data_IF_847425094088
#
_entry.id   IF_847425094088
#
_cell.length_a   1.000
_cell.length_b   1.000
_cell.length_c   1.000
_cell.angle_alpha   90.00
_cell.angle_beta   90.00
_cell.angle_gamma   90.00
#
_symmetry.space_group_name_H-M   'P 1'
#
loop_
_entity.id
_entity.type
_entity.pdbx_description
1 polymer ?
#
# COMPACT_ATOMS: atom_id res chain seq x y z
N UNK A 1 -44.44 -30.71 2.50
CA UNK A 1 -43.10 -30.52 1.37
C UNK A 1 -42.54 -29.41 1.77
N UNK A 2 -41.71 -29.71 2.67
CA UNK A 2 -40.67 -28.01 3.34
C UNK A 2 -39.55 -28.05 2.77
N UNK A 3 -39.50 -27.06 1.97
CA UNK A 3 -38.24 -26.80 0.94
C UNK A 3 -37.24 -26.24 1.90
N UNK A 4 -36.22 -26.93 2.12
CA UNK A 4 -34.94 -26.25 3.37
C UNK A 4 -34.15 -25.69 1.74
N UNK A 5 -33.96 -24.45 2.03
CA UNK A 5 -33.34 -23.44 1.27
C UNK A 5 -31.69 -23.88 1.96
N UNK A 6 -30.82 -23.97 1.34
CA UNK A 6 -29.78 -24.45 2.29
C UNK A 6 -29.31 -22.84 1.51
N UNK A 7 -28.88 -21.97 2.57
CA UNK A 7 -28.26 -20.27 2.24
C UNK A 7 -26.80 -20.92 2.22
N UNK A 8 -26.58 -21.18 0.56
CA UNK A 8 -24.99 -21.34 1.53
C UNK A 8 -24.27 -19.87 1.52
N UNK A 9 -23.75 -19.01 2.31
CA UNK A 9 -23.17 -18.49 3.19
C UNK A 9 -21.55 -18.48 2.60
N UNK A 10 -21.28 -18.21 0.89
CA UNK A 10 -20.40 -18.22 0.69
C UNK A 10 -19.76 -16.23 0.91
N UNK A 11 -18.59 -16.85 2.30
CA UNK A 11 -17.75 -16.11 2.49
C UNK A 11 -16.75 -15.78 1.01
N UNK A 12 -17.02 -14.96 0.16
CA UNK A 12 -16.18 -14.37 -0.61
C UNK A 12 -14.80 -13.71 0.12
N UNK A 13 -13.85 -14.63 0.59
CA UNK A 13 -12.46 -14.14 0.77
C UNK A 13 -12.08 -12.76 -0.43
N UNK A 14 -12.70 -11.54 0.30
CA UNK A 14 -12.12 -10.39 -0.49
C UNK A 14 -10.82 -10.66 -0.35
N UNK A 15 -10.26 -10.50 -1.21
CA UNK A 15 -8.49 -9.65 -0.54
C UNK A 15 -8.87 -8.63 0.31
N UNK A 16 -8.77 -8.83 1.39
CA UNK A 16 -8.73 -8.06 2.15
C UNK A 16 -7.26 -7.35 2.69
N UNK A 17 -7.01 -6.19 2.21
CA UNK A 17 -5.57 -6.02 2.76
C UNK A 17 -5.17 -6.62 4.03
N UNK A 18 -4.87 -7.58 4.68
CA UNK A 18 -4.59 -7.61 5.70
C UNK A 18 -3.70 -6.33 6.76
N UNK A 19 -4.17 -6.09 7.82
CA UNK A 19 -3.57 -5.07 8.40
C UNK A 19 -1.84 -6.09 8.45
N UNK A 20 -0.58 -5.04 8.06
CA UNK A 20 0.36 -5.71 8.13
C UNK A 20 1.08 -6.60 9.28
N UNK A 21 0.53 -5.40 10.24
CA UNK A 21 1.20 -5.75 11.94
C UNK A 21 0.00 -7.11 12.26
N UNK A 22 -0.79 -7.29 11.71
CA UNK A 22 -1.56 -8.65 12.08
C UNK A 22 -1.58 -10.17 10.86
N UNK A 23 -0.57 -9.35 9.87
CA UNK A 23 0.00 -10.85 9.42
C UNK A 23 1.14 -10.94 9.92
N UNK A 24 2.35 -10.24 10.75
CA UNK A 24 3.11 -9.93 11.83
C UNK A 24 2.76 -11.09 12.94
N UNK A 25 1.27 -11.11 13.18
CA UNK A 25 0.86 -11.37 14.61
C UNK A 25 0.94 -12.76 15.40
N UNK A 26 1.61 -13.73 14.66
CA UNK A 26 2.27 -14.66 15.58
C UNK A 26 3.87 -14.64 15.85
N UNK A 27 4.48 -13.17 15.85
CA UNK A 27 5.51 -12.74 16.87
C UNK A 27 5.27 -12.66 18.05
N UNK A 28 5.87 -13.33 18.99
CA UNK A 28 5.60 -13.36 20.68
C UNK A 28 6.12 -12.05 21.03
N UNK A 29 6.16 -11.14 20.42
CA UNK A 29 6.33 -10.01 21.25
C UNK A 29 6.24 -8.57 20.23
N UNK A 30 5.89 -7.47 21.30
CA UNK A 30 5.53 -5.98 20.14
C UNK A 30 7.03 -5.72 19.02
N UNK A 31 8.01 -6.38 19.87
CA UNK A 31 9.53 -6.19 19.27
C UNK A 31 9.82 -7.07 18.11
N UNK A 32 9.30 -8.16 18.13
CA UNK A 32 9.11 -9.23 17.01
C UNK A 32 8.40 -8.61 15.85
N UNK A 33 6.91 -8.22 16.72
CA UNK A 33 5.94 -7.79 15.36
C UNK A 33 6.23 -6.28 14.65
N UNK A 34 7.48 -5.62 15.40
CA UNK A 34 8.06 -4.44 15.43
C UNK A 34 8.99 -4.78 13.84
N UNK A 35 9.75 -5.71 14.37
CA UNK A 35 10.42 -6.22 12.81
C UNK A 35 10.33 -6.86 11.98
N UNK A 36 9.36 -7.64 12.19
CA UNK A 36 8.38 -8.12 10.66
C UNK A 36 7.37 -7.08 10.07
N UNK A 37 7.33 -6.14 10.81
CA UNK A 37 6.52 -5.15 9.95
C UNK A 37 7.19 -4.18 9.50
N UNK A 38 8.84 -4.03 9.98
CA UNK A 38 10.09 -3.28 9.21
C UNK A 38 10.51 -3.75 8.12
N UNK A 39 10.65 -5.05 7.98
CA UNK A 39 11.06 -6.00 7.21
C UNK A 39 10.05 -5.94 5.65
N UNK A 40 8.46 -6.24 6.11
CA UNK A 40 7.92 -5.74 5.42
C UNK A 40 7.65 -4.55 4.56
N UNK A 41 7.49 -3.29 5.26
CA UNK A 41 7.81 -1.98 4.70
C UNK A 41 8.79 -1.85 4.02
N UNK A 42 10.02 -2.57 3.70
CA UNK A 42 11.26 -2.22 3.29
C UNK A 42 10.64 -2.91 1.87
N UNK A 43 10.43 -4.14 2.12
CA UNK A 43 9.78 -5.43 0.57
C UNK A 43 9.20 -4.83 0.00
N UNK A 44 7.49 -3.22 0.44
CA UNK A 44 6.93 -2.63 -0.40
C UNK A 44 7.42 -0.84 -0.91
N UNK A 45 8.61 -0.93 -0.05
CA UNK A 45 9.22 0.40 -0.92
C UNK A 45 10.17 -0.01 -2.04
N UNK A 46 10.82 -0.92 -1.89
CA UNK A 46 11.30 -1.63 -3.38
C UNK A 46 10.44 -1.78 -4.24
N UNK A 47 9.12 -2.58 -4.29
CA UNK A 47 8.15 -2.91 -5.14
C UNK A 47 7.54 -1.58 -5.71
N UNK A 48 7.26 -0.40 -4.30
CA UNK A 48 6.83 1.41 -4.86
C UNK A 48 7.76 1.52 -6.11
N UNK A 49 9.33 1.51 -5.60
CA UNK A 49 10.23 2.07 -6.56
C UNK A 49 10.32 1.73 -7.81
N UNK A 50 10.40 0.21 -7.93
CA UNK A 50 9.90 -0.37 -9.11
C UNK A 50 8.67 -0.03 -9.71
N UNK A 51 7.80 0.00 -9.18
CA UNK A 51 6.58 -0.10 -10.21
C UNK A 51 6.56 1.40 -11.07
N UNK A 52 7.11 2.70 -9.89
CA UNK A 52 7.34 3.93 -10.46
C UNK A 52 8.00 4.32 -11.27
N UNK A 53 9.16 3.49 -11.42
CA UNK A 53 10.06 3.50 -12.92
C UNK A 53 9.14 3.12 -14.04
N UNK A 54 8.73 1.92 -13.87
CA UNK A 54 7.85 1.45 -14.86
C UNK A 54 6.81 2.31 -15.49
N UNK A 55 5.93 2.71 -14.62
CA UNK A 55 4.92 3.53 -14.83
C UNK A 55 5.98 5.36 -15.75
N UNK A 56 7.26 5.46 -15.34
CA UNK A 56 7.47 6.32 -15.77
C UNK A 56 8.19 6.79 -16.79
N UNK A 57 8.47 5.28 -17.30
CA UNK A 57 9.23 4.77 -18.47
C UNK A 57 8.09 4.85 -19.45
N UNK A 58 6.66 4.56 -19.22
CA UNK A 58 5.63 4.74 -20.54
C UNK A 58 5.09 5.74 -20.77
N UNK A 59 5.27 6.89 -19.03
CA UNK A 59 4.57 7.99 -19.28
C UNK A 59 5.56 8.56 -20.46
N UNK A 60 6.84 8.44 -20.33
CA UNK A 60 8.13 9.00 -21.03
C UNK A 60 7.59 8.68 -22.61
N UNK A 61 7.39 7.38 -22.59
CA UNK A 61 6.69 6.64 -24.02
C UNK A 61 6.39 7.65 -25.03
N UNK A 62 5.01 8.02 -24.02
CA UNK A 62 3.89 8.34 -24.36
C UNK A 62 4.37 9.81 -24.83
N UNK A 63 4.80 10.64 -24.09
CA UNK A 63 5.20 11.93 -23.80
C UNK A 63 5.86 12.02 -25.45
N UNK A 64 7.02 11.39 -25.81
CA UNK A 64 8.02 11.08 -26.84
C UNK A 64 6.96 10.95 -28.20
N UNK A 65 5.81 9.75 -28.46
CA UNK A 65 5.34 9.01 -29.53
C UNK A 65 4.32 10.24 -29.77
N UNK A 66 3.43 11.12 -28.95
CA UNK A 66 2.54 12.16 -28.77
C UNK A 66 3.56 13.16 -28.95
N UNK A 67 4.73 13.91 -28.90
CA UNK A 67 5.49 14.61 -29.06
C UNK A 67 4.83 15.72 -27.84
N UNK A 68 4.64 15.73 -26.67
CA UNK A 68 3.80 16.65 -25.44
C UNK A 68 4.15 16.13 -24.27
N UNK A 69 5.10 17.33 -23.33
CA UNK A 69 5.58 17.29 -22.14
C UNK A 69 4.28 17.04 -21.17
N UNK A 70 3.50 15.95 -21.11
CA UNK A 70 2.66 16.03 -20.26
C UNK A 70 2.26 15.05 -19.33
N UNK A 71 1.93 13.50 -19.85
CA UNK A 71 2.39 12.26 -18.65
C UNK A 71 3.25 12.17 -17.65
N UNK A 72 4.60 13.18 -18.11
CA UNK A 72 5.70 12.38 -17.13
C UNK A 72 5.69 13.69 -15.76
N UNK A 73 5.63 15.19 -15.95
CA UNK A 73 4.87 15.75 -15.32
C UNK A 73 3.48 15.81 -14.02
N UNK A 74 2.80 15.18 -14.88
CA UNK A 74 1.44 14.40 -14.07
C UNK A 74 1.71 13.51 -13.15
N UNK A 75 2.17 12.38 -13.85
CA UNK A 75 2.88 11.70 -12.59
C UNK A 75 3.76 11.68 -11.52
N UNK A 76 4.78 12.36 -11.46
CA UNK A 76 5.55 12.90 -11.07
C UNK A 76 5.14 13.73 -9.72
N UNK A 77 3.91 14.51 -10.04
CA UNK A 77 3.63 15.65 -9.37
C UNK A 77 2.46 14.84 -9.03
N UNK A 78 1.47 13.78 -9.00
CA UNK A 78 0.99 12.82 -8.32
C UNK A 78 1.35 11.93 -7.28
N UNK A 79 2.92 11.47 -7.43
CA UNK A 79 3.66 11.24 -6.43
C UNK A 79 3.95 11.68 -5.80
N UNK A 80 4.25 12.75 -5.57
CA UNK A 80 4.94 13.67 -4.92
C UNK A 80 3.40 14.15 -3.89
N UNK A 81 2.25 14.13 -4.42
CA UNK A 81 1.14 14.55 -3.90
C UNK A 81 1.01 13.32 -3.01
N UNK A 82 1.22 11.94 -3.33
CA UNK A 82 0.36 10.66 -2.46
C UNK A 82 1.55 10.88 -1.45
N UNK A 83 3.03 10.75 -1.73
CA UNK A 83 3.73 10.92 -0.69
C UNK A 83 3.26 11.78 0.49
N UNK A 84 3.06 12.96 0.32
CA UNK A 84 2.42 13.57 1.08
C UNK A 84 1.44 13.71 2.32
N UNK A 85 0.33 12.99 1.40
CA UNK A 85 -0.64 12.44 1.98
C UNK A 85 -0.20 11.32 2.86
N UNK A 86 0.51 9.98 2.30
CA UNK A 86 0.62 9.11 2.88
C UNK A 86 1.54 9.12 4.38
N UNK A 87 2.34 10.42 4.72
CA UNK A 87 3.03 10.77 5.99
C UNK A 87 2.04 11.45 6.65
N UNK A 88 1.46 12.36 6.28
CA UNK A 88 0.52 12.97 7.55
C UNK A 88 -0.72 12.41 7.97
N UNK A 89 -1.45 10.95 6.48
CA UNK A 89 -2.47 10.45 7.22
C UNK A 89 -1.95 9.60 7.97
N UNK A 90 -0.58 8.33 8.02
CA UNK A 90 -0.13 7.58 8.35
C UNK A 90 0.24 8.23 10.38
N UNK A 91 0.84 10.16 9.84
CA UNK A 91 1.43 10.00 11.38
C UNK A 91 -0.30 10.19 12.34
N UNK A 92 -1.59 10.53 11.54
CA UNK A 92 -2.85 10.42 11.99
C UNK A 92 -2.75 9.22 12.62
N UNK A 93 -2.53 8.34 11.81
CA UNK A 93 -3.02 6.98 12.21
C UNK A 93 -2.08 6.26 13.63
N UNK A 94 -0.98 6.84 13.46
CA UNK A 94 -0.06 6.41 14.53
C UNK A 94 -0.36 7.08 15.86
N UNK A 95 -0.90 8.16 15.77
CA UNK A 95 -1.81 9.02 16.91
C UNK A 95 -2.69 8.77 17.71
N UNK A 96 -3.31 8.01 16.97
CA UNK A 96 -4.39 6.85 17.55
C UNK A 96 -4.14 5.96 18.59
N UNK A 97 -3.21 5.75 18.85
CA UNK A 97 -2.16 4.43 19.35
C UNK A 97 -1.73 5.24 20.73
N UNK A 98 -1.88 6.75 20.48
CA UNK A 98 -1.55 6.94 21.80
C UNK A 98 -0.35 6.64 22.84
N UNK A 99 1.00 6.18 21.89
CA UNK A 99 2.43 5.98 21.98
C UNK A 99 3.09 5.12 22.26
N UNK A 100 4.26 4.63 22.44
CA UNK A 100 5.10 3.14 23.03
C UNK A 100 5.16 2.64 21.48
N UNK A 101 5.61 1.44 21.49
CA UNK A 101 5.87 0.67 20.45
C UNK A 101 4.51 0.22 19.82
N UNK A 102 3.29 0.09 20.01
CA UNK A 102 2.09 0.49 19.20
C UNK A 102 2.09 1.40 17.71
N UNK A 103 2.72 2.73 18.23
CA UNK A 103 2.39 3.84 17.40
C UNK A 103 3.35 3.85 16.18
N UNK A 104 5.02 3.26 16.54
CA UNK A 104 5.65 2.65 15.70
C UNK A 104 5.14 1.43 14.49
N UNK A 105 4.35 0.79 15.10
CA UNK A 105 4.14 -0.89 14.75
C UNK A 105 2.92 0.10 13.45
N UNK A 106 1.98 0.98 13.81
CA UNK A 106 0.73 1.51 13.05
C UNK A 106 1.14 2.21 11.94
N UNK A 107 2.30 3.17 11.94
CA UNK A 107 3.02 4.19 11.43
C UNK A 107 3.25 3.28 10.21
N UNK A 108 4.22 2.29 10.04
CA UNK A 108 4.69 1.28 9.31
C UNK A 108 3.81 0.42 8.54
N UNK A 109 2.89 0.12 9.37
CA UNK A 109 1.71 -0.36 8.76
C UNK A 109 0.53 0.12 7.62
N UNK A 110 0.48 1.00 8.25
CA UNK A 110 -0.18 2.04 7.17
C UNK A 110 0.69 2.50 5.89
N UNK A 111 2.15 2.78 6.04
CA UNK A 111 2.96 3.34 5.26
C UNK A 111 3.27 1.65 3.91
N UNK A 112 2.98 0.71 5.05
CA UNK A 112 3.08 -0.63 4.01
C UNK A 112 1.56 -0.78 3.14
N UNK A 113 0.41 -0.41 3.44
CA UNK A 113 -0.49 -1.17 3.32
C UNK A 113 -1.04 0.24 2.35
N UNK A 114 -0.58 1.24 2.58
CA UNK A 114 -0.67 2.89 1.34
C UNK A 114 -0.29 2.27 0.39
N UNK A 115 1.55 1.78 0.47
CA UNK A 115 2.31 1.20 -0.48
C UNK A 115 2.35 0.32 -1.49
N UNK A 116 1.66 -0.82 -0.76
CA UNK A 116 1.04 -1.67 -1.48
C UNK A 116 -0.09 -1.29 -2.59
N UNK A 117 -0.76 -0.85 -2.16
CA UNK A 117 -2.49 0.22 -3.01
C UNK A 117 -1.72 1.08 -4.22
N UNK A 118 -0.46 1.29 -4.05
CA UNK A 118 -0.01 2.59 -4.49
C UNK A 118 1.24 1.82 -5.96
N UNK A 119 1.22 0.73 -5.55
CA UNK A 119 2.00 -0.16 -6.30
C UNK A 119 0.52 -0.32 -7.86
N UNK A 120 -0.51 -1.24 -7.15
CA UNK A 120 -1.30 -1.74 -8.19
C UNK A 120 -1.65 -0.16 -8.93
N UNK A 121 -1.75 0.73 -8.16
CA UNK A 121 -2.14 1.76 -9.28
C UNK A 121 -1.27 1.91 -10.58
N UNK A 122 -0.02 2.40 -10.00
CA UNK A 122 1.16 2.99 -10.75
C UNK A 122 1.50 1.30 -11.58
N UNK A 123 1.34 0.16 -11.57
CA UNK A 123 1.14 -0.65 -12.02
C UNK A 123 0.15 -0.93 -13.53
N UNK A 124 -1.26 -0.22 -13.47
CA UNK A 124 -2.83 0.29 -14.30
C UNK A 124 -1.55 0.67 -15.51
N UNK A 125 -0.69 1.99 -15.52
CA UNK A 125 0.27 2.40 -16.43
C UNK A 125 1.35 2.01 -16.83
N UNK A 126 1.98 0.89 -16.60
CA UNK A 126 2.94 0.52 -16.50
C UNK A 126 3.47 -0.58 -17.75
N UNK A 127 2.55 0.19 -19.02
CA UNK A 127 2.83 -0.61 -20.02
C UNK A 127 2.79 -0.27 -21.50
#
# INVERSE_FOLDING_TARGET
MLRHVACCLFLAATPGFADPALECGDAGSQVAIGECVADDEERVEAALATALRFAQEAAEELDSITERAVAVPALDAGQRAWEAYREEHCAFVGATYGGGSGTGIAIRSCWTSLGRARVDELMRYAR
#
